data_IF_380919794247
#
_entry.id   IF_380919794247
#
_cell.length_a   1.000
_cell.length_b   1.000
_cell.length_c   1.000
_cell.angle_alpha   90.00
_cell.angle_beta   90.00
_cell.angle_gamma   90.00
#
_symmetry.space_group_name_H-M   'P 1'
#
loop_
_entity.id
_entity.type
_entity.pdbx_description
1 polymer ?
#
# COMPACT_ATOMS: atom_id res chain seq x y z
N UNK A 1 4.94 11.45 1.20
CA UNK A 1 3.94 12.02 1.13
C UNK A 1 3.70 11.58 2.68
N UNK A 2 3.24 10.76 2.76
CA UNK A 2 2.48 10.37 4.19
C UNK A 2 3.69 10.57 5.34
N UNK A 3 4.78 10.52 5.60
CA UNK A 3 5.37 11.35 6.41
C UNK A 3 5.42 12.81 6.56
N UNK A 4 4.72 13.98 5.80
CA UNK A 4 4.42 14.75 5.66
C UNK A 4 2.60 14.92 6.53
N UNK A 5 2.32 14.13 5.55
CA UNK A 5 0.66 14.13 5.86
C UNK A 5 -0.12 13.24 6.99
N UNK A 6 1.06 12.52 7.68
CA UNK A 6 0.77 11.21 8.66
C UNK A 6 -0.99 10.82 8.70
N UNK A 7 -0.70 10.58 7.29
CA UNK A 7 -2.52 10.32 7.03
C UNK A 7 -2.31 9.36 5.96
N UNK A 8 -2.47 8.02 5.88
CA UNK A 8 -2.16 6.89 4.90
C UNK A 8 -3.64 6.94 3.76
N UNK A 9 -4.87 7.01 4.47
CA UNK A 9 -5.71 7.58 3.71
C UNK A 9 -6.13 8.88 2.72
N UNK A 10 -5.37 9.76 3.67
CA UNK A 10 -4.95 10.91 2.38
C UNK A 10 -3.77 10.88 1.68
N UNK A 11 -2.84 10.36 1.48
CA UNK A 11 -1.99 9.74 0.73
C UNK A 11 -2.78 8.83 -0.37
N UNK A 12 -3.60 7.47 -0.20
CA UNK A 12 -4.26 6.94 -1.02
C UNK A 12 -5.51 7.81 -2.00
N UNK A 13 -6.64 8.70 -0.99
CA UNK A 13 -7.22 9.37 -2.34
C UNK A 13 -6.49 10.14 -3.17
N UNK A 14 -5.45 11.45 -2.31
CA UNK A 14 -4.42 11.85 -3.65
C UNK A 14 -3.63 11.04 -4.67
N UNK A 15 -3.63 9.50 -4.49
CA UNK A 15 -3.07 9.17 -5.55
C UNK A 15 -4.66 8.71 -6.53
N UNK A 16 -5.34 8.32 -5.43
CA UNK A 16 -6.45 8.03 -6.88
C UNK A 16 -7.13 8.99 -8.27
N UNK A 17 -7.37 9.99 -7.30
CA UNK A 17 -7.30 11.79 -7.73
C UNK A 17 -6.24 11.91 -9.33
N UNK A 18 -4.86 11.47 -8.61
CA UNK A 18 -4.12 12.06 -9.25
C UNK A 18 -4.21 10.69 -10.60
N UNK A 19 -4.67 9.68 -10.17
CA UNK A 19 -4.32 8.64 -11.22
C UNK A 19 -5.79 8.51 -12.07
N UNK A 20 -6.68 9.08 -12.24
CA UNK A 20 -8.30 9.20 -12.38
C UNK A 20 -8.02 10.73 -13.50
N UNK A 21 -6.67 11.35 -13.22
CA UNK A 21 -6.58 12.81 -14.18
C UNK A 21 -6.06 11.68 -16.12
N UNK A 22 -6.53 11.87 -16.85
CA UNK A 22 -6.45 11.96 -18.11
C UNK A 22 -4.65 12.61 -18.83
N UNK A 23 -3.82 11.64 -19.04
CA UNK A 23 -2.71 11.97 -19.67
C UNK A 23 -2.98 12.55 -21.24
N UNK A 24 -1.95 13.21 -22.04
CA UNK A 24 -1.60 13.69 -23.27
C UNK A 24 -2.37 12.25 -24.29
N UNK A 25 -2.30 11.53 -23.81
CA UNK A 25 -2.36 9.78 -24.95
C UNK A 25 -4.47 9.53 -24.00
N UNK A 26 -4.82 10.55 -23.24
CA UNK A 26 -6.37 9.83 -23.23
C UNK A 26 -6.15 8.83 -21.82
N UNK A 27 -4.84 8.22 -21.64
CA UNK A 27 -5.10 6.99 -20.28
C UNK A 27 -4.76 8.11 -19.16
N UNK A 28 -4.88 7.12 -18.03
CA UNK A 28 -4.55 7.55 -16.66
C UNK A 28 -2.40 8.10 -16.89
N UNK A 29 -2.71 8.90 -15.97
CA UNK A 29 -1.27 9.75 -16.24
C UNK A 29 0.04 8.61 -15.59
N UNK A 30 -0.54 7.67 -14.54
CA UNK A 30 0.32 7.11 -14.08
C UNK A 30 -0.14 5.38 -14.48
N UNK A 31 -1.41 5.10 -14.59
CA UNK A 31 -1.82 4.00 -14.65
C UNK A 31 -1.79 3.21 -13.17
N UNK A 32 -2.07 1.66 -13.56
CA UNK A 32 -2.33 1.43 -11.97
C UNK A 32 -0.60 0.39 -11.80
N UNK A 33 0.40 0.01 -12.81
CA UNK A 33 1.69 -0.30 -12.80
C UNK A 33 2.52 0.98 -12.11
N UNK A 34 2.61 2.38 -12.46
CA UNK A 34 2.77 3.25 -11.68
C UNK A 34 2.43 3.53 -10.51
N UNK A 35 1.27 3.43 -10.17
CA UNK A 35 0.55 3.67 -9.10
C UNK A 35 0.94 2.73 -7.54
N UNK A 36 1.04 1.59 -7.92
CA UNK A 36 1.74 0.10 -7.12
C UNK A 36 2.84 0.94 -6.49
N UNK A 37 4.16 1.16 -7.04
CA UNK A 37 5.24 1.70 -6.09
C UNK A 37 4.86 2.60 -5.19
N UNK A 38 3.98 3.73 -5.61
CA UNK A 38 3.71 4.58 -4.53
C UNK A 38 2.79 4.05 -3.62
N UNK A 39 2.38 3.40 -3.67
CA UNK A 39 1.28 2.55 -2.47
C UNK A 39 2.36 2.05 -1.59
N UNK A 40 3.21 1.17 -2.15
CA UNK A 40 4.01 0.65 -1.14
C UNK A 40 4.92 1.36 -0.81
N UNK A 41 5.27 2.74 -1.52
CA UNK A 41 5.49 3.85 -0.36
C UNK A 41 5.09 4.32 0.63
N UNK A 42 4.05 4.27 0.70
CA UNK A 42 2.87 4.75 1.45
C UNK A 42 3.05 3.75 2.67
N UNK A 43 2.80 2.93 2.50
CA UNK A 43 3.05 1.41 3.37
C UNK A 43 4.12 1.75 3.99
N UNK A 44 5.29 1.76 3.71
CA UNK A 44 6.15 2.17 4.33
C UNK A 44 6.50 3.28 5.12
N UNK A 45 6.25 4.46 4.20
CA UNK A 45 6.11 5.86 4.95
C UNK A 45 5.03 5.70 6.50
N UNK A 46 3.58 5.06 6.41
CA UNK A 46 2.90 4.87 8.13
C UNK A 46 3.97 4.36 8.61
N UNK A 47 4.61 3.58 8.65
CA UNK A 47 5.62 2.37 9.71
C UNK A 47 6.64 4.24 10.52
N UNK A 48 6.94 4.96 9.92
CA UNK A 48 7.74 6.10 10.59
C UNK A 48 6.85 6.90 11.51
N UNK A 49 5.64 7.24 10.82
CA UNK A 49 4.47 7.29 11.91
C UNK A 49 3.89 6.75 12.93
N UNK A 50 3.92 5.14 13.04
CA UNK A 50 3.56 4.46 13.90
C UNK A 50 5.25 4.48 14.85
N UNK A 51 6.14 4.57 14.33
CA UNK A 51 7.47 4.44 15.10
C UNK A 51 7.66 5.71 16.05
N UNK A 52 7.35 7.12 15.56
CA UNK A 52 7.32 8.03 16.33
C UNK A 52 6.48 8.53 17.24
N UNK A 53 5.01 7.85 16.69
CA UNK A 53 3.89 7.45 18.32
C UNK A 53 3.94 6.98 19.94
N UNK A 54 5.11 5.79 18.92
CA UNK A 54 5.53 4.80 19.91
C UNK A 54 6.50 5.46 21.26
N UNK A 55 6.63 7.03 20.35
CA UNK A 55 8.68 7.09 22.06
C UNK A 55 7.99 7.43 22.74
N UNK A 56 8.08 7.07 23.88
CA UNK A 56 7.76 7.45 25.42
C UNK A 56 6.57 6.70 25.50
N UNK A 57 5.84 6.02 24.98
CA UNK A 57 5.33 4.63 25.39
C UNK A 57 5.80 3.68 25.77
N UNK A 58 4.59 2.58 26.27
CA UNK A 58 5.09 1.53 26.93
C UNK A 58 5.70 0.68 25.78
N UNK A 59 7.04 -0.76 26.49
CA UNK A 59 7.18 -1.70 25.41
C UNK A 59 6.71 -2.63 24.84
N UNK A 60 4.88 -2.53 25.32
CA UNK A 60 4.37 -3.40 24.09
C UNK A 60 3.87 -2.01 22.68
N UNK A 61 3.95 -1.04 23.16
CA UNK A 61 3.32 0.00 22.44
C UNK A 61 4.81 0.14 21.22
N UNK A 62 6.01 -0.21 21.97
CA UNK A 62 7.25 -0.23 20.64
C UNK A 62 7.36 -1.21 20.43
N UNK A 63 6.67 -2.46 20.48
CA UNK A 63 6.55 -3.61 20.31
C UNK A 63 5.76 -3.73 18.87
N UNK A 64 4.49 -3.43 19.12
CA UNK A 64 3.44 -3.14 18.16
C UNK A 64 4.19 -2.40 17.09
N UNK A 65 4.83 -1.07 17.38
CA UNK A 65 5.37 -0.25 15.87
C UNK A 65 6.13 -0.74 15.36
N UNK A 66 7.62 -1.68 15.53
CA UNK A 66 8.39 -2.44 14.96
C UNK A 66 7.63 -3.56 14.47
N UNK A 67 7.06 -4.35 14.70
CA UNK A 67 6.29 -5.16 13.86
C UNK A 67 4.96 -4.78 12.84
N UNK A 68 4.75 -3.84 13.10
CA UNK A 68 3.80 -3.09 12.10
C UNK A 68 4.86 -2.83 10.79
N UNK A 69 6.43 -2.29 11.47
CA UNK A 69 6.92 -1.76 10.69
C UNK A 69 7.81 -3.08 9.59
N UNK A 70 8.22 -3.98 10.51
CA UNK A 70 8.99 -5.30 10.02
C UNK A 70 7.89 -5.79 8.81
N UNK A 71 6.42 -5.61 9.37
CA UNK A 71 5.25 -6.01 8.46
C UNK A 71 5.21 -5.47 6.86
N UNK A 72 5.49 -4.04 7.07
CA UNK A 72 5.25 -3.23 5.69
C UNK A 72 6.22 -3.24 4.73
N UNK A 73 7.73 -2.97 5.45
CA UNK A 73 8.78 -2.92 4.88
C UNK A 73 8.98 -4.25 3.84
N UNK A 74 8.98 -5.29 5.05
CA UNK A 74 8.79 -7.15 4.13
C UNK A 74 8.34 -7.02 3.29
N UNK A 75 6.86 -6.81 3.51
CA UNK A 75 5.69 -6.75 2.64
C UNK A 75 6.53 -6.25 1.25
N UNK A 76 6.51 -4.43 1.65
CA UNK A 76 6.40 -4.08 0.08
C UNK A 76 7.90 -4.29 -0.59
N UNK A 77 8.77 -4.79 0.07
CA UNK A 77 10.21 -5.12 -0.27
C UNK A 77 9.81 -6.60 -1.54
N UNK A 78 9.15 -7.61 -0.97
CA UNK A 78 8.63 -8.76 -1.79
C UNK A 78 7.64 -8.19 -2.67
N UNK A 79 6.85 -7.33 -2.34
CA UNK A 79 5.88 -6.68 -4.08
C UNK A 79 6.28 -6.31 -4.77
N UNK A 80 7.45 -5.37 -4.77
CA UNK A 80 8.47 -4.61 -5.47
C UNK A 80 8.85 -5.01 -6.82
N UNK A 81 9.16 -6.73 -6.50
CA UNK A 81 9.59 -7.57 -7.06
C UNK A 81 8.57 -8.17 -8.45
N UNK A 82 7.19 -8.49 -8.06
CA UNK A 82 6.59 -8.46 -8.42
C UNK A 82 4.85 -7.59 -8.74
N UNK A 83 5.33 -6.64 -8.99
CA UNK A 83 4.75 -5.16 -9.61
C UNK A 83 3.36 -5.88 -10.78
N UNK A 84 4.28 -6.17 -11.71
CA UNK A 84 3.11 -7.08 -12.66
C UNK A 84 2.20 -7.55 -12.86
N UNK A 85 2.58 -9.12 -12.35
CA UNK A 85 2.01 -10.43 -11.53
C UNK A 85 0.70 -9.53 -10.80
N UNK A 86 1.14 -8.26 -10.09
CA UNK A 86 0.37 -8.06 -8.75
C UNK A 86 -0.64 -7.31 -9.08
N UNK A 87 -0.09 -6.30 -10.64
CA UNK A 87 -1.39 -5.52 -11.35
C UNK A 87 -2.23 -6.70 -11.95
N UNK A 88 -1.77 -7.39 -12.37
CA UNK A 88 -2.56 -8.06 -13.22
C UNK A 88 -4.01 -8.55 -12.38
N UNK A 89 -3.32 -9.35 -11.27
CA UNK A 89 -4.06 -9.82 -10.09
C UNK A 89 -5.31 -8.92 -9.70
N UNK A 90 -4.96 -7.66 -9.74
CA UNK A 90 -5.60 -6.31 -9.34
C UNK A 90 -6.50 -5.98 -10.26
N UNK A 91 -6.29 -6.14 -11.51
CA UNK A 91 -7.23 -6.02 -12.34
C UNK A 91 -8.22 -6.87 -12.57
N UNK A 92 -7.71 -8.16 -12.31
CA UNK A 92 -8.59 -9.55 -12.20
C UNK A 92 -9.97 -9.11 -11.40
N UNK A 93 -9.23 -8.93 -10.04
CA UNK A 93 -10.49 -8.79 -9.21
C UNK A 93 -11.37 -7.28 -9.24
N UNK A 94 -11.02 -6.60 -9.74
CA UNK A 94 -11.32 -5.04 -10.15
C UNK A 94 -12.43 -4.93 -11.36
N UNK A 95 -13.57 -3.62 -11.16
CA UNK A 95 -14.22 -3.96 -12.48
C UNK A 95 -13.91 -3.54 -13.54
N UNK A 96 -14.57 -4.37 -14.50
CA UNK A 96 -13.81 -3.70 -16.13
C UNK A 96 -14.58 -2.42 -16.48
N UNK A 97 -13.81 -1.90 -17.46
CA UNK A 97 -14.40 -0.45 -18.05
C UNK A 97 -13.04 0.32 -18.25
N UNK A 98 -13.52 1.35 -18.67
CA UNK A 98 -12.16 2.50 -19.13
C UNK A 98 -11.64 2.71 -17.62
N UNK A 99 -10.57 2.88 -17.94
CA UNK A 99 -9.30 3.29 -17.24
C UNK A 99 -9.20 3.85 -16.22
N UNK A 100 -9.60 5.50 -17.15
CA UNK A 100 -10.02 6.34 -15.67
C UNK A 100 -11.00 6.41 -15.00
N UNK A 101 -12.03 5.42 -15.71
CA UNK A 101 -12.99 5.55 -14.64
C UNK A 101 -13.00 4.08 -13.49
N UNK A 102 -11.96 2.97 -13.75
CA UNK A 102 -11.79 2.09 -12.58
C UNK A 102 -10.68 1.92 -12.05
N UNK A 103 -9.49 2.90 -12.26
CA UNK A 103 -8.57 3.04 -11.68
C UNK A 103 -8.39 3.50 -9.93
N UNK A 104 -9.21 4.17 -9.89
CA UNK A 104 -9.27 4.75 -8.32
C UNK A 104 -9.64 3.31 -7.26
N UNK A 105 -10.86 2.85 -8.07
CA UNK A 105 -11.09 1.20 -7.69
C UNK A 105 -9.87 0.06 -7.31
N UNK A 106 -9.46 0.10 -8.65
CA UNK A 106 -7.98 -0.73 -8.45
C UNK A 106 -7.08 -0.48 -7.64
N UNK A 107 -7.15 1.12 -7.70
CA UNK A 107 -5.77 1.31 -6.49
C UNK A 107 -5.99 1.28 -5.06
N UNK A 108 -6.88 0.40 -4.58
CA UNK A 108 -7.87 0.62 -3.46
C UNK A 108 -7.58 -1.31 -3.12
N UNK A 109 -8.41 -1.85 -3.79
CA UNK A 109 -7.91 -3.55 -4.23
C UNK A 109 -7.01 -3.75 -4.48
N UNK A 110 -5.60 -2.73 -4.90
CA UNK A 110 -4.28 -3.05 -4.42
C UNK A 110 -4.19 -3.05 -3.29
N UNK A 111 -4.22 -1.89 -2.65
CA UNK A 111 -4.14 -1.32 -0.98
C UNK A 111 -4.83 -2.67 -0.30
N UNK A 112 -5.40 -2.97 0.02
CA UNK A 112 -6.81 -3.95 0.42
C UNK A 112 -5.75 -5.35 0.20
N UNK A 113 -5.39 -5.65 -0.95
CA UNK A 113 -5.12 -6.70 -1.63
C UNK A 113 -3.36 -7.26 -0.86
N UNK A 114 -2.84 -6.03 -0.92
CA UNK A 114 -1.66 -6.13 -0.51
C UNK A 114 -1.71 -6.64 1.37
N UNK A 115 -2.25 -5.85 1.86
CA UNK A 115 -2.53 -6.07 3.39
C UNK A 115 -2.83 -7.82 3.91
N UNK A 116 -4.14 -7.98 2.82
CA UNK A 116 -4.57 -9.53 3.07
C UNK A 116 -3.72 -10.38 2.74
N UNK A 117 -2.60 -10.51 1.71
CA UNK A 117 -1.76 -11.23 1.12
C UNK A 117 -0.53 -11.26 1.67
N UNK A 118 0.03 -9.90 2.35
CA UNK A 118 1.27 -9.66 3.34
C UNK A 118 0.66 -10.63 4.72
N UNK A 119 -0.84 -10.21 4.91
CA UNK A 119 -1.05 -11.10 6.49
C UNK A 119 -1.18 -12.45 6.42
N UNK A 120 -1.06 -13.11 5.50
CA UNK A 120 -1.43 -13.89 5.20
C UNK A 120 0.11 -14.79 5.20
N UNK A 121 1.10 -14.61 4.81
CA UNK A 121 2.32 -14.78 5.09
C UNK A 121 2.87 -14.75 6.06
N UNK A 122 2.61 -13.70 7.04
CA UNK A 122 3.04 -13.46 8.02
C UNK A 122 2.75 -13.85 9.03
N UNK A 123 1.44 -14.45 9.20
CA UNK A 123 0.43 -15.09 10.48
C UNK A 123 1.00 -16.56 10.83
N UNK A 124 1.88 -17.22 9.64
CA UNK A 124 2.44 -18.55 10.47
C UNK A 124 4.01 -17.85 11.04
N UNK A 125 4.57 -17.02 10.41
CA UNK A 125 5.63 -16.73 11.68
C UNK A 125 5.28 -15.77 12.40
N UNK A 126 4.26 -15.47 12.92
CA UNK A 126 3.91 -14.99 13.92
C UNK A 126 3.68 -15.34 15.48
N UNK A 127 3.37 -16.95 15.01
CA UNK A 127 2.72 -18.06 16.13
C UNK A 127 4.26 -18.47 16.79
N UNK A 128 5.84 -18.21 16.16
CA UNK A 128 6.53 -18.70 16.80
C UNK A 128 7.49 -17.20 17.59
N UNK A 129 6.73 -16.05 17.67
CA UNK A 129 7.51 -14.94 18.30
C UNK A 129 6.83 -14.65 19.56
N UNK A 130 6.13 -15.03 19.70
CA UNK A 130 5.46 -14.77 21.16
C UNK A 130 5.24 -15.71 22.58
#
# INVERSE_FOLDING_TARGET
MTLVVQSSSATIAVLQSFASQAGPDGASVIGLVGAIPILLGDNIGTTITAILASIGQSKDAKRCAIAHSVFNITGSFIFIWIIKPFAKFVEMISPKGNELDVISRQIANAHMSFNIINTLIWLPASSGLW
#
